data_IF_349504765534
#
_entry.id   IF_349504765534
#
_cell.length_a   1.000
_cell.length_b   1.000
_cell.length_c   1.000
_cell.angle_alpha   90.00
_cell.angle_beta   90.00
_cell.angle_gamma   90.00
#
_symmetry.space_group_name_H-M   'P 1'
#
loop_
_entity.id
_entity.type
_entity.pdbx_description
1 polymer ?
#
# COMPACT_ATOMS: atom_id res chain seq x y z
N UNK A 1 11.94 7.85 -10.54
CA UNK A 1 11.25 6.66 -9.92
C UNK A 1 10.34 6.17 -9.34
N UNK A 2 9.15 4.94 -10.13
CA UNK A 2 8.26 4.76 -9.37
C UNK A 2 8.41 4.46 -7.58
N UNK A 3 6.75 4.37 -7.16
CA UNK A 3 7.30 4.45 -5.51
C UNK A 3 5.72 3.49 -5.54
N UNK A 4 5.98 2.38 -4.56
CA UNK A 4 5.18 1.22 -4.31
C UNK A 4 4.53 1.87 -2.92
N UNK A 5 3.29 2.24 -2.99
CA UNK A 5 2.25 2.48 -2.14
C UNK A 5 1.62 1.39 -1.88
N UNK A 6 1.39 1.16 -0.25
CA UNK A 6 0.56 -0.10 0.02
C UNK A 6 -0.62 0.59 0.66
N UNK A 7 -1.83 -0.30 1.16
CA UNK A 7 -3.34 0.01 1.52
C UNK A 7 -3.26 1.09 2.68
N UNK A 8 -2.37 0.80 3.59
CA UNK A 8 -1.74 1.49 4.74
C UNK A 8 -1.63 3.12 4.64
N UNK A 9 -0.75 3.57 3.57
CA UNK A 9 -1.01 4.56 3.46
C UNK A 9 -2.01 5.52 1.80
N UNK A 10 -1.99 4.55 1.33
CA UNK A 10 -2.95 4.81 0.77
C UNK A 10 -4.31 5.78 1.07
N UNK A 11 -4.92 4.42 1.77
CA UNK A 11 -6.37 5.02 2.66
C UNK A 11 -6.22 6.18 3.29
N UNK A 12 -4.70 6.93 4.09
CA UNK A 12 -4.48 8.31 4.65
C UNK A 12 -4.63 9.50 3.22
N UNK A 13 -4.86 8.85 2.17
CA UNK A 13 -4.42 10.43 0.94
C UNK A 13 -6.56 10.75 1.16
N UNK A 14 -7.03 9.73 1.39
CA UNK A 14 -8.54 9.86 1.61
C UNK A 14 -8.81 10.10 2.80
N UNK A 15 -8.76 9.85 4.28
CA UNK A 15 -9.37 9.96 5.21
C UNK A 15 -8.42 10.39 6.15
N UNK A 16 -9.07 11.23 7.22
CA UNK A 16 -8.29 11.35 8.16
C UNK A 16 -8.12 10.81 9.38
N UNK A 17 -6.97 10.15 9.49
CA UNK A 17 -6.38 9.55 10.86
C UNK A 17 -4.99 9.94 10.63
N UNK A 18 -4.34 9.80 11.63
CA UNK A 18 -2.76 9.68 12.02
C UNK A 18 -2.08 8.85 11.12
N UNK A 19 -1.14 10.10 10.44
CA UNK A 19 -0.11 9.71 9.07
C UNK A 19 -0.84 10.13 8.26
N UNK A 20 -2.09 10.68 8.07
CA UNK A 20 -2.60 11.36 6.89
C UNK A 20 -1.57 12.60 6.35
N UNK A 21 -1.17 13.62 6.99
CA UNK A 21 -0.21 14.45 6.51
C UNK A 21 0.89 14.33 6.06
N UNK A 22 1.32 12.80 6.61
CA UNK A 22 2.77 12.29 5.79
C UNK A 22 2.20 12.31 4.68
N UNK A 23 0.88 11.16 4.56
CA UNK A 23 0.86 10.57 3.42
C UNK A 23 0.57 11.48 2.13
N UNK A 24 -0.17 12.82 2.51
CA UNK A 24 -0.63 13.35 1.40
C UNK A 24 0.84 14.25 1.20
N UNK A 25 2.22 14.30 1.74
CA UNK A 25 3.45 15.35 1.07
C UNK A 25 3.50 13.72 0.06
N UNK A 26 3.24 12.67 0.38
CA UNK A 26 4.00 11.58 -0.60
C UNK A 26 3.42 12.29 -2.29
N UNK A 27 1.68 12.90 -2.20
CA UNK A 27 1.44 13.03 -3.01
C UNK A 27 2.11 14.42 -4.12
N UNK A 28 2.68 15.30 -3.15
CA UNK A 28 3.68 16.15 -3.65
C UNK A 28 4.73 16.13 -4.60
N UNK A 29 5.40 14.77 -3.73
CA UNK A 29 6.58 15.00 -4.76
C UNK A 29 6.14 13.59 -6.53
N UNK A 30 7.38 14.21 -7.12
CA UNK A 30 6.86 14.16 -8.74
C UNK A 30 7.19 12.80 -9.38
N UNK A 31 7.39 11.48 -8.28
CA UNK A 31 7.36 10.33 -8.42
C UNK A 31 6.05 9.79 -8.58
N UNK A 32 6.20 8.84 -9.39
CA UNK A 32 4.95 8.06 -9.72
C UNK A 32 4.26 7.41 -8.87
N UNK A 33 3.27 6.77 -8.41
CA UNK A 33 2.88 5.71 -7.65
C UNK A 33 2.05 4.89 -8.24
N UNK A 34 2.78 3.31 -8.11
CA UNK A 34 2.16 2.11 -8.43
C UNK A 34 1.64 1.32 -7.20
N UNK A 35 0.82 0.33 -7.38
CA UNK A 35 0.43 -0.63 -6.05
C UNK A 35 -0.24 -1.99 -7.20
N UNK A 36 -0.18 -3.07 -6.60
CA UNK A 36 -1.03 -4.26 -7.16
C UNK A 36 -2.29 -4.19 -7.17
N UNK A 37 -2.80 -4.21 -8.22
CA UNK A 37 -4.52 -4.32 -7.97
C UNK A 37 -5.43 -5.05 -7.14
N UNK A 38 -4.56 -5.21 -6.18
CA UNK A 38 -5.46 -5.75 -4.75
C UNK A 38 -5.51 -4.77 -3.88
N UNK A 39 -4.67 -3.54 -4.02
CA UNK A 39 -5.22 -2.48 -3.19
C UNK A 39 -6.52 -1.80 -3.03
N UNK A 40 -7.49 -2.06 -4.13
CA UNK A 40 -8.51 -1.71 -4.23
C UNK A 40 -9.60 -2.84 -3.37
N UNK A 41 -9.44 -4.29 -2.90
CA UNK A 41 -9.88 -5.04 -2.28
C UNK A 41 -9.42 -4.86 -1.08
N UNK A 42 -8.01 -4.43 -0.60
CA UNK A 42 -7.47 -4.18 0.95
C UNK A 42 -8.27 -2.83 1.19
N UNK A 43 -7.90 -1.64 0.38
CA UNK A 43 -8.90 -0.35 0.84
C UNK A 43 -10.17 -0.31 1.09
N UNK A 44 -10.66 -0.86 0.22
CA UNK A 44 -12.71 -1.35 -0.07
C UNK A 44 -12.84 -1.60 1.98
N UNK A 45 -12.02 -2.85 2.52
CA UNK A 45 -12.15 -3.93 3.55
C UNK A 45 -11.87 -2.91 4.70
N UNK A 46 -10.85 -1.90 4.34
CA UNK A 46 -10.80 -1.21 5.33
C UNK A 46 -11.79 0.38 5.52
N UNK A 47 -12.33 0.63 4.86
CA UNK A 47 -13.59 1.85 4.67
C UNK A 47 -14.63 1.03 4.95
N UNK A 48 -15.09 -0.56 5.15
CA UNK A 48 -16.26 -1.29 4.84
C UNK A 48 -15.89 -1.37 7.13
N UNK A 49 -14.83 -1.51 7.73
CA UNK A 49 -14.86 -1.37 8.62
C UNK A 49 -14.92 -0.10 9.41
N UNK A 50 -13.94 0.38 8.85
CA UNK A 50 -14.54 2.42 9.65
C UNK A 50 -15.64 2.66 9.23
N UNK A 51 -16.33 2.27 8.29
CA UNK A 51 -18.62 2.48 8.03
C UNK A 51 -19.02 1.70 9.00
N UNK A 52 -18.23 0.43 9.76
CA UNK A 52 -19.63 -0.71 10.64
C UNK A 52 -19.15 -0.24 12.12
N UNK A 53 -17.86 1.07 11.83
CA UNK A 53 -17.50 1.98 13.54
C UNK A 53 -17.90 2.91 13.58
N UNK A 54 -18.90 3.18 12.96
CA UNK A 54 -19.65 4.63 12.31
C UNK A 54 -18.83 5.84 12.42
N UNK A 55 -17.11 5.47 11.86
CA UNK A 55 -16.25 6.34 12.06
C UNK A 55 -16.35 7.31 10.23
N UNK A 56 -17.26 6.58 9.28
CA UNK A 56 -17.27 6.56 7.78
C UNK A 56 -18.95 6.81 7.31
N UNK A 57 -18.52 7.81 6.50
CA UNK A 57 -20.80 7.79 5.86
C UNK A 57 -20.26 6.47 4.59
N UNK A 58 -21.63 5.47 4.29
CA UNK A 58 -21.14 4.86 3.26
C UNK A 58 -20.97 5.56 1.92
N UNK A 59 -21.26 6.94 1.59
CA UNK A 59 -21.59 7.80 0.49
C UNK A 59 -20.11 8.23 0.45
N UNK A 60 -19.50 8.66 1.41
CA UNK A 60 -17.77 9.24 1.29
C UNK A 60 -17.19 7.86 1.25
N UNK A 61 -16.91 6.79 1.28
CA UNK A 61 -16.74 5.37 1.13
C UNK A 61 -16.89 4.76 -0.53
N UNK A 62 -18.03 4.78 -0.83
CA UNK A 62 -17.57 5.03 -2.04
C UNK A 62 -17.39 5.89 -3.11
N UNK A 63 -17.16 7.29 -2.68
CA UNK A 63 -16.81 8.01 -3.86
C UNK A 63 -15.16 8.18 -2.95
N UNK A 64 -14.17 7.93 -2.49
CA UNK A 64 -13.21 7.41 -1.59
C UNK A 64 -12.39 6.30 -2.45
N UNK A 65 -13.57 4.79 -3.04
CA UNK A 65 -13.43 4.13 -3.50
C UNK A 65 -12.70 4.51 -5.34
N UNK A 66 -14.36 5.37 -5.72
CA UNK A 66 -13.96 5.67 -7.19
C UNK A 66 -12.56 6.19 -7.12
N UNK A 67 -12.05 7.34 -6.06
CA UNK A 67 -10.67 8.15 -6.14
C UNK A 67 -9.99 7.82 -6.23
N UNK A 68 -9.45 6.48 -5.56
CA UNK A 68 -8.54 5.58 -5.24
C UNK A 68 -7.37 5.40 -6.51
N UNK A 69 -8.00 4.72 -7.42
CA UNK A 69 -7.48 4.36 -8.51
C UNK A 69 -6.73 5.63 -9.35
N UNK A 70 -7.18 6.35 -9.24
CA UNK A 70 -6.69 8.04 -9.48
C UNK A 70 -4.95 8.26 -8.83
N UNK A 71 -4.83 7.95 -7.88
CA UNK A 71 -3.88 8.03 -7.50
C UNK A 71 -2.73 7.39 -8.22
N UNK A 72 -2.83 6.55 -8.95
CA UNK A 72 -1.81 5.37 -9.32
C UNK A 72 -1.95 5.60 -10.75
N UNK A 73 -0.34 5.71 -11.56
CA UNK A 73 0.06 6.01 -12.61
C UNK A 73 -0.19 4.48 -12.76
N UNK A 74 -0.28 2.88 -12.16
CA UNK A 74 -0.42 1.72 -12.73
C UNK A 74 -1.01 0.95 -11.71
N UNK A 75 -1.75 0.12 -11.86
CA UNK A 75 -2.21 -0.79 -10.99
C UNK A 75 -1.76 -2.30 -11.85
N UNK A 76 -1.02 -3.26 -11.10
CA UNK A 76 -0.52 -4.03 -11.91
C UNK A 76 -1.32 -5.21 -11.18
N UNK A 77 -1.13 -6.28 -11.95
CA UNK A 77 -2.41 -7.51 -11.99
C UNK A 77 -1.89 -8.55 -11.09
N UNK A 78 -2.69 -8.85 -9.58
CA UNK A 78 -2.06 -9.97 -8.94
C UNK A 78 -1.75 -11.10 -9.02
N UNK A 79 -2.44 -11.06 -10.49
CA UNK A 79 -1.79 -13.06 -10.87
C UNK A 79 -0.19 -12.71 -11.51
N UNK A 80 0.45 -11.84 -11.96
CA UNK A 80 2.01 -11.29 -11.90
C UNK A 80 2.24 -11.74 -10.92
N UNK A 81 1.61 -11.35 -10.12
CA UNK A 81 3.22 -11.04 -8.28
C UNK A 81 2.57 -12.25 -7.67
N UNK A 82 1.80 -13.13 -7.80
CA UNK A 82 1.29 -14.32 -7.04
C UNK A 82 2.48 -15.18 -6.68
N UNK A 83 3.00 -15.47 -6.90
CA UNK A 83 4.68 -16.63 -7.14
C UNK A 83 5.54 -16.10 -6.47
N UNK A 84 6.00 -14.77 -7.04
CA UNK A 84 7.46 -14.11 -6.01
C UNK A 84 6.63 -13.49 -4.46
N UNK A 85 5.19 -12.98 -4.33
CA UNK A 85 4.72 -12.42 -3.27
C UNK A 85 4.63 -13.63 -2.23
N UNK A 86 4.40 -15.00 -2.70
CA UNK A 86 4.78 -16.12 -1.97
C UNK A 86 5.57 -16.72 -1.22
N UNK A 87 6.51 -16.31 -2.11
CA UNK A 87 7.91 -16.99 -1.77
C UNK A 87 8.60 -16.12 -0.90
N UNK A 88 8.19 -14.44 -0.98
CA UNK A 88 8.62 -13.88 0.06
C UNK A 88 8.05 -14.16 1.48
N UNK A 89 6.69 -14.04 1.52
CA UNK A 89 5.57 -14.39 2.47
C UNK A 89 6.48 -15.42 3.50
N UNK A 90 6.91 -16.66 2.74
CA UNK A 90 7.47 -17.72 2.91
C UNK A 90 8.59 -17.42 3.74
N UNK A 91 9.84 -16.61 3.05
CA UNK A 91 11.06 -16.26 3.58
C UNK A 91 11.35 -15.40 4.33
N UNK A 92 10.39 -14.73 4.54
CA UNK A 92 10.10 -13.45 6.20
C UNK A 92 9.14 -13.73 7.15
N UNK A 93 8.32 -15.16 6.80
CA UNK A 93 7.25 -15.05 7.67
C UNK A 93 6.29 -14.79 8.10
N UNK A 94 5.62 -13.60 6.85
CA UNK A 94 4.97 -12.18 7.13
C UNK A 94 3.46 -12.88 6.04
N UNK A 95 2.51 -11.86 6.58
CA UNK A 95 1.48 -12.09 5.73
C UNK A 95 1.53 -11.86 4.53
N UNK A 96 1.08 -12.96 3.24
CA UNK A 96 1.08 -12.34 2.05
C UNK A 96 0.66 -11.36 1.50
N UNK A 97 -0.41 -10.74 1.54
CA UNK A 97 -1.26 -9.71 1.62
C UNK A 97 0.05 -8.48 1.04
N UNK A 98 0.85 -8.44 2.00
CA UNK A 98 1.81 -7.27 2.57
C UNK A 98 3.08 -7.80 1.23
N UNK A 99 3.29 -8.91 0.91
CA UNK A 99 4.18 -9.70 0.43
C UNK A 99 4.07 -8.83 -1.12
N UNK A 100 3.18 -8.96 -1.55
CA UNK A 100 2.49 -8.46 -3.00
C UNK A 100 3.21 -7.02 -3.20
N UNK A 101 2.99 -5.93 -2.21
CA UNK A 101 3.62 -4.68 -2.71
C UNK A 101 5.67 -5.17 -2.44
N UNK A 102 5.86 -5.56 -1.44
CA UNK A 102 7.19 -6.44 -1.90
C UNK A 102 7.34 -6.51 -3.10
N UNK A 103 7.17 -7.46 -3.25
CA UNK A 103 7.10 -8.56 -5.09
C UNK A 103 7.12 -7.08 -6.09
N UNK A 104 6.31 -6.29 -6.32
CA UNK A 104 6.44 -5.44 -6.94
C UNK A 104 6.85 -4.55 -7.02
N UNK A 105 7.32 -3.98 -5.74
CA UNK A 105 8.84 -3.30 -5.52
C UNK A 105 10.26 -3.39 -6.10
N UNK A 106 9.96 -5.34 -6.00
CA UNK A 106 11.36 -5.65 -6.29
C UNK A 106 11.59 -5.71 -7.84
N UNK A 107 10.64 -6.11 -8.50
CA UNK A 107 10.27 -6.32 -9.68
C UNK A 107 10.29 -4.97 -10.37
N UNK A 108 10.01 -3.98 -10.25
CA UNK A 108 10.14 -2.92 -11.01
C UNK A 108 11.72 -2.11 -10.40
N UNK A 109 12.28 -2.57 -9.78
CA UNK A 109 13.22 -1.61 -8.60
C UNK A 109 12.83 -0.31 -8.18
N UNK A 110 12.55 -0.17 -7.43
CA UNK A 110 11.58 0.84 -6.93
C UNK A 110 11.84 0.17 -5.38
N UNK A 111 11.41 1.60 -4.16
CA UNK A 111 10.82 1.57 -3.12
C UNK A 111 9.74 1.28 -2.77
N UNK A 112 9.38 0.94 -2.15
CA UNK A 112 7.90 0.95 -1.09
C UNK A 112 7.36 1.48 -0.20
N UNK A 113 6.63 2.39 0.26
CA UNK A 113 6.05 3.31 1.63
C UNK A 113 4.42 2.04 2.48
N UNK A 114 5.40 1.97 3.27
CA UNK A 114 3.96 1.37 4.51
C UNK A 114 3.88 2.22 5.40
N UNK A 115 2.88 2.63 6.42
CA UNK A 115 2.81 2.70 7.72
C UNK A 115 2.99 1.33 8.42
N UNK A 116 2.44 0.03 8.08
CA UNK A 116 2.57 -1.09 8.94
C UNK A 116 4.31 -1.02 9.47
N UNK A 117 4.49 -0.78 10.73
CA UNK A 117 5.61 -1.25 11.36
C UNK A 117 6.08 -2.93 11.36
N UNK A 118 4.92 -3.83 11.37
CA UNK A 118 5.34 -5.35 11.75
C UNK A 118 5.99 -5.40 10.09
N UNK A 119 5.30 -4.90 9.30
CA UNK A 119 5.85 -5.45 7.80
C UNK A 119 6.98 -4.29 7.57
N UNK A 120 7.53 -3.25 8.01
CA UNK A 120 8.48 -2.46 7.71
C UNK A 120 9.95 -3.33 8.35
N UNK A 121 9.44 -4.12 9.79
CA UNK A 121 10.49 -4.42 10.16
C UNK A 121 10.69 -6.02 9.83
N UNK A 122 9.87 -6.74 9.37
CA UNK A 122 10.05 -8.30 8.41
C UNK A 122 10.89 -7.76 7.10
N UNK A 123 10.37 -6.82 6.34
CA UNK A 123 11.15 -6.06 5.16
C UNK A 123 12.85 -5.97 5.52
N UNK A 124 13.34 -5.23 6.93
CA UNK A 124 14.83 -5.05 7.34
C UNK A 124 14.69 -6.09 7.72
N UNK A 125 14.43 -7.36 8.29
CA UNK A 125 14.99 -8.10 8.79
C UNK A 125 15.23 -9.19 7.65
N UNK A 126 14.49 -9.15 6.62
CA UNK A 126 15.17 -9.90 5.57
C UNK A 126 15.68 -9.29 5.00
N UNK A 127 17.04 -8.37 4.96
CA UNK A 127 18.11 -7.99 4.33
C UNK A 127 17.62 -6.90 2.96
N UNK A 128 16.23 -6.13 3.21
CA UNK A 128 15.75 -5.00 1.96
C UNK A 128 15.94 -3.92 3.01
N UNK A 129 16.22 -3.77 3.74
CA UNK A 129 15.62 -2.32 4.02
C UNK A 129 15.89 -1.14 3.20
N UNK A 130 16.66 -0.86 2.11
CA UNK A 130 17.53 -0.02 0.96
C UNK A 130 15.92 -0.15 -0.31
N UNK A 131 15.40 -0.98 0.20
CA UNK A 131 13.32 -1.36 -0.61
C UNK A 131 12.42 -0.20 0.07
N UNK A 132 12.90 0.26 1.13
CA UNK A 132 12.40 1.34 2.50
C UNK A 132 11.79 2.63 1.93
N UNK A 133 11.17 3.13 1.63
CA UNK A 133 10.82 4.75 1.53
C UNK A 133 10.65 5.13 3.15
N UNK A 134 11.33 5.86 3.89
CA UNK A 134 10.40 6.87 5.25
C UNK A 134 8.95 7.29 5.22
N UNK A 135 8.64 6.75 6.36
CA UNK A 135 7.68 7.11 6.40
C UNK A 135 6.92 7.98 7.48
N UNK A 136 7.72 9.54 7.38
CA UNK A 136 7.27 10.13 8.54
C UNK A 136 6.86 11.47 8.86
#
# INVERSE_FOLDING_TARGET
MPLVVDASVAVKFLVRENGNEQARRLLKISEPLIAPDWILAEAANTFWKKVKRSELLIVHAERHLDDLPRFFEALYPLTDLVTEAFNWSIRLRHPFYDCMYLALAIREDCKLVTADTEFRDAVARGGLEERLEPFE
#
